data_IF_306981568190
#
_entry.id   IF_306981568190
#
_cell.length_a   1.000
_cell.length_b   1.000
_cell.length_c   1.000
_cell.angle_alpha   90.00
_cell.angle_beta   90.00
_cell.angle_gamma   90.00
#
_symmetry.space_group_name_H-M   'P 1'
#
loop_
_entity.id
_entity.type
_entity.pdbx_description
1 polymer ?
#
# COMPACT_ATOMS: atom_id res chain seq x y z
N UNK A 1 -11.75 -7.07 8.59
CA UNK A 1 -13.23 -7.35 8.23
C UNK A 1 -13.27 -9.05 8.83
N UNK A 2 -12.59 -10.12 8.41
CA UNK A 2 -13.02 -11.21 9.43
C UNK A 2 -13.10 -11.39 10.42
N UNK A 3 -12.25 -10.56 11.63
CA UNK A 3 -11.57 -11.03 12.95
C UNK A 3 -12.96 -9.34 13.40
N UNK A 4 -13.74 -8.44 12.85
CA UNK A 4 -14.57 -7.78 13.14
C UNK A 4 -15.67 -8.19 12.84
N UNK A 5 -16.14 -9.37 11.71
CA UNK A 5 -17.46 -9.86 12.23
C UNK A 5 -17.26 -11.03 13.19
N UNK A 6 -16.64 -11.39 13.35
CA UNK A 6 -16.43 -12.46 14.33
C UNK A 6 -16.36 -12.18 15.49
N UNK A 7 -15.87 -10.91 16.36
CA UNK A 7 -16.46 -10.15 17.32
C UNK A 7 -17.58 -9.86 17.13
N UNK A 8 -18.34 -9.25 16.26
CA UNK A 8 -19.44 -8.99 16.26
C UNK A 8 -21.01 -10.08 16.26
N UNK A 9 -20.77 -11.42 15.86
CA UNK A 9 -21.53 -12.41 15.65
C UNK A 9 -21.14 -13.06 17.73
N UNK A 10 -19.99 -12.87 17.35
CA UNK A 10 -19.85 -13.41 19.12
C UNK A 10 -20.12 -12.28 20.39
N UNK A 11 -20.51 -11.07 19.76
CA UNK A 11 -21.22 -9.99 20.95
C UNK A 11 -22.73 -10.44 20.97
N UNK A 12 -23.43 -10.92 19.64
CA UNK A 12 -24.76 -10.71 19.08
C UNK A 12 -24.93 -12.25 20.15
N UNK A 13 -23.83 -13.29 19.87
CA UNK A 13 -24.43 -14.81 20.69
C UNK A 13 -24.07 -14.65 22.23
N UNK A 14 -23.69 -13.47 22.83
CA UNK A 14 -23.33 -13.30 24.26
C UNK A 14 -24.84 -12.80 24.96
N UNK A 15 -25.23 -12.10 24.19
CA UNK A 15 -26.54 -11.47 24.61
C UNK A 15 -27.55 -12.25 24.35
N UNK A 16 -27.85 -13.13 23.36
CA UNK A 16 -28.78 -14.34 22.98
C UNK A 16 -28.40 -15.54 24.18
N UNK A 17 -27.17 -16.04 24.48
CA UNK A 17 -26.74 -16.58 25.47
C UNK A 17 -27.61 -16.17 26.90
N UNK A 18 -27.10 -14.78 27.09
CA UNK A 18 -27.68 -14.83 28.86
C UNK A 18 -29.39 -14.28 28.45
N UNK A 19 -30.15 -14.36 27.06
CA UNK A 19 -31.68 -14.52 27.17
C UNK A 19 -32.34 -15.79 27.59
N UNK A 20 -31.26 -16.67 26.67
CA UNK A 20 -31.87 -17.86 27.11
C UNK A 20 -31.17 -18.77 27.95
N UNK A 21 -30.88 -18.18 29.31
CA UNK A 21 -30.12 -18.68 30.29
C UNK A 21 -31.53 -17.90 31.16
N UNK A 22 -31.65 -16.90 31.08
CA UNK A 22 -32.91 -15.97 32.10
C UNK A 22 -34.30 -16.68 31.71
N UNK A 23 -34.48 -16.76 30.35
CA UNK A 23 -35.55 -17.39 30.07
C UNK A 23 -35.55 -18.11 28.51
N UNK A 24 -35.56 -20.06 29.23
CA UNK A 24 -35.51 -20.85 28.17
C UNK A 24 -36.46 -21.20 27.02
N UNK A 25 -35.97 -20.31 25.94
CA UNK A 25 -37.04 -20.48 24.96
C UNK A 25 -36.14 -21.05 23.32
N UNK A 26 -37.04 -22.25 22.89
CA UNK A 26 -36.45 -22.93 21.80
C UNK A 26 -36.36 -21.55 20.56
N UNK A 27 -36.67 -21.11 20.59
CA UNK A 27 -36.48 -19.59 19.03
C UNK A 27 -35.18 -18.93 19.99
N UNK A 28 -34.84 -18.64 21.08
CA UNK A 28 -33.37 -18.60 21.17
C UNK A 28 -32.30 -19.43 20.83
N UNK A 29 -32.65 -20.56 21.18
CA UNK A 29 -31.64 -21.79 21.22
C UNK A 29 -31.07 -22.20 19.49
N UNK A 30 -32.37 -21.98 18.82
CA UNK A 30 -32.27 -21.80 17.20
C UNK A 30 -32.03 -20.73 16.66
N UNK A 31 -31.87 -19.03 16.88
CA UNK A 31 -30.96 -17.99 16.73
C UNK A 31 -29.45 -18.51 17.40
N UNK A 32 -29.33 -18.88 18.23
CA UNK A 32 -28.12 -18.88 18.60
C UNK A 32 -27.19 -19.93 17.49
N UNK A 33 -27.91 -20.85 17.17
CA UNK A 33 -27.34 -21.85 16.51
C UNK A 33 -27.02 -20.98 15.25
N UNK A 34 -27.76 -20.67 14.46
CA UNK A 34 -27.88 -20.02 13.23
C UNK A 34 -26.86 -18.85 13.15
N UNK A 35 -26.45 -18.02 14.38
CA UNK A 35 -25.29 -17.41 14.90
C UNK A 35 -23.90 -17.84 14.78
N UNK A 36 -23.85 -18.98 15.44
CA UNK A 36 -23.04 -20.27 15.18
C UNK A 36 -22.39 -20.55 14.29
N UNK A 37 -23.49 -20.76 13.47
CA UNK A 37 -23.11 -21.12 11.90
C UNK A 37 -22.58 -20.30 11.02
N UNK A 38 -23.10 -18.76 10.85
CA UNK A 38 -21.96 -17.77 10.19
C UNK A 38 -20.77 -17.62 11.08
N UNK A 39 -20.70 -17.68 12.40
CA UNK A 39 -19.39 -17.65 12.59
C UNK A 39 -18.34 -18.63 12.52
N UNK A 40 -19.07 -20.01 12.12
CA UNK A 40 -18.01 -21.27 11.18
C UNK A 40 -17.76 -20.90 10.09
N UNK A 41 -18.52 -20.16 9.05
CA UNK A 41 -18.78 -19.97 7.87
C UNK A 41 -17.40 -19.03 7.50
N UNK A 42 -17.46 -17.53 8.17
CA UNK A 42 -16.78 -16.75 8.25
C UNK A 42 -15.20 -16.83 8.80
N UNK A 43 -15.54 -17.76 9.56
CA UNK A 43 -14.09 -18.29 10.24
C UNK A 43 -13.18 -19.60 9.21
N UNK A 44 -14.03 -19.93 8.37
CA UNK A 44 -13.00 -20.73 7.46
C UNK A 44 -12.61 -20.39 5.82
N UNK A 45 -13.79 -19.22 5.51
CA UNK A 45 -13.30 -18.84 4.42
C UNK A 45 -14.54 -17.15 4.09
N UNK A 46 -13.78 -15.85 4.34
CA UNK A 46 -14.81 -15.03 3.91
C UNK A 46 -15.06 -14.97 2.51
N UNK A 47 -15.93 -14.97 1.91
CA UNK A 47 -16.36 -14.91 0.40
C UNK A 47 -16.87 -12.99 0.02
N UNK A 48 -17.17 -12.90 -0.93
CA UNK A 48 -17.59 -11.32 -1.49
C UNK A 48 -18.90 -11.73 -1.50
N UNK A 49 -19.89 -11.03 -0.45
CA UNK A 49 -20.94 -10.97 -0.05
C UNK A 49 -21.35 -11.19 1.29
N UNK A 50 -20.50 -12.08 2.11
CA UNK A 50 -20.79 -12.81 3.52
C UNK A 50 -20.56 -11.58 4.28
N UNK A 51 -20.09 -10.39 4.13
CA UNK A 51 -20.22 -9.05 5.15
C UNK A 51 -21.44 -8.63 5.48
N UNK A 52 -21.72 -8.13 4.14
CA UNK A 52 -23.51 -7.55 3.88
C UNK A 52 -24.48 -8.73 3.82
N UNK A 53 -24.27 -9.98 3.83
CA UNK A 53 -25.38 -11.18 4.47
C UNK A 53 -25.52 -10.81 6.04
N UNK A 54 -24.05 -10.72 6.82
CA UNK A 54 -23.95 -11.35 8.30
C UNK A 54 -24.14 -9.96 8.69
N UNK A 55 -24.04 -8.75 8.34
CA UNK A 55 -24.30 -7.83 8.50
C UNK A 55 -26.25 -7.58 8.74
N UNK A 56 -26.71 -8.15 7.45
CA UNK A 56 -28.14 -7.45 7.72
C UNK A 56 -28.54 -8.92 8.30
N UNK A 57 -28.27 -10.31 8.53
CA UNK A 57 -28.75 -11.23 9.57
C UNK A 57 -28.85 -10.47 11.43
N UNK A 58 -27.70 -9.85 11.49
CA UNK A 58 -27.97 -9.31 12.33
C UNK A 58 -28.60 -8.41 12.73
N UNK A 59 -28.80 -7.64 11.81
CA UNK A 59 -29.86 -6.48 12.34
C UNK A 59 -31.38 -6.71 12.46
N UNK A 60 -31.66 -7.77 11.54
CA UNK A 60 -33.21 -7.78 11.08
C UNK A 60 -33.22 -8.77 11.79
N UNK A 61 -32.59 -10.29 12.44
CA UNK A 61 -32.89 -11.50 12.93
C UNK A 61 -32.22 -11.13 14.49
N UNK A 62 -31.50 -10.24 14.75
CA UNK A 62 -30.94 -10.32 16.20
C UNK A 62 -31.05 -9.16 16.67
N UNK A 63 -30.68 -8.18 16.45
CA UNK A 63 -30.82 -6.62 16.66
C UNK A 63 -32.07 -6.03 17.30
N UNK A 64 -32.87 -6.39 16.06
CA UNK A 64 -34.65 -6.05 16.26
C UNK A 64 -35.28 -7.03 16.98
N UNK A 65 -34.63 -8.08 18.07
CA UNK A 65 -35.09 -8.40 19.02
C UNK A 65 -34.58 -7.70 20.26
N UNK A 66 -33.67 -6.85 20.73
CA UNK A 66 -33.16 -6.08 21.58
C UNK A 66 -33.98 -5.57 22.81
N UNK A 67 -34.68 -4.86 22.06
CA UNK A 67 -35.49 -4.18 22.81
C UNK A 67 -36.55 -5.49 23.88
N UNK A 68 -37.18 -6.14 23.58
CA UNK A 68 -37.71 -7.43 24.04
C UNK A 68 -37.17 -7.85 24.93
N UNK A 69 -35.29 -8.57 24.49
CA UNK A 69 -34.96 -9.09 24.96
C UNK A 69 -34.14 -8.37 26.42
N UNK A 70 -34.12 -7.30 26.42
CA UNK A 70 -33.65 -6.31 27.90
C UNK A 70 -34.24 -6.68 28.54
N UNK A 71 -35.72 -6.93 28.43
CA UNK A 71 -37.02 -7.62 29.66
C UNK A 71 -36.61 -8.43 30.50
N UNK A 72 -36.05 -9.32 29.78
CA UNK A 72 -35.67 -10.67 30.30
C UNK A 72 -34.60 -10.78 31.65
N UNK A 73 -33.76 -9.69 32.09
CA UNK A 73 -33.12 -8.92 33.22
C UNK A 73 -31.88 -8.56 32.83
N UNK A 74 -31.38 -8.37 33.96
CA UNK A 74 -30.14 -6.62 34.26
C UNK A 74 -29.42 -7.14 33.71
N UNK A 75 -29.09 -8.97 33.59
CA UNK A 75 -27.80 -9.44 32.96
C UNK A 75 -27.55 -9.65 31.64
N UNK A 76 -29.04 -9.55 30.70
CA UNK A 76 -29.20 -9.49 29.06
C UNK A 76 -28.96 -7.52 28.92
N UNK A 77 -29.95 -6.50 29.68
CA UNK A 77 -29.26 -5.80 29.73
C UNK A 77 -27.81 -5.36 29.21
N UNK A 78 -27.36 -5.44 30.39
CA UNK A 78 -25.82 -5.53 30.51
C UNK A 78 -24.92 -5.66 28.59
N UNK A 79 -25.37 -6.95 28.54
CA UNK A 79 -24.83 -7.35 27.40
C UNK A 79 -25.31 -6.64 26.39
N UNK A 80 -26.63 -6.22 25.64
CA UNK A 80 -26.94 -5.29 24.80
C UNK A 80 -26.07 -4.03 24.97
N UNK A 81 -26.31 -3.65 25.93
CA UNK A 81 -25.03 -2.46 25.64
C UNK A 81 -24.09 -2.54 25.62
N UNK A 82 -23.05 -3.48 26.14
CA UNK A 82 -21.64 -4.01 25.43
C UNK A 82 -21.50 -3.91 23.77
N UNK A 83 -23.17 -4.91 23.38
CA UNK A 83 -22.79 -5.37 22.16
C UNK A 83 -23.36 -3.48 21.24
N UNK A 84 -23.93 -2.79 22.00
CA UNK A 84 -24.17 -1.27 21.28
C UNK A 84 -23.22 -0.51 21.49
N UNK A 85 -22.25 -0.40 22.44
CA UNK A 85 -21.43 -0.03 22.93
C UNK A 85 -19.89 -0.04 21.80
N UNK A 86 -20.31 -1.24 21.42
CA UNK A 86 -18.76 -1.76 20.47
C UNK A 86 -18.97 -1.43 18.97
N UNK A 87 -20.44 -0.81 18.74
CA UNK A 87 -20.90 -0.66 17.26
C UNK A 87 -20.39 0.74 16.78
N UNK A 88 -19.25 0.86 15.66
CA UNK A 88 -19.44 2.20 15.03
C UNK A 88 -20.44 2.88 15.12
N UNK A 89 -20.54 4.41 15.08
CA UNK A 89 -21.63 4.87 14.92
C UNK A 89 -22.43 5.46 13.65
N UNK A 90 -21.78 5.50 12.83
CA UNK A 90 -22.08 5.62 11.72
C UNK A 90 -22.29 4.42 10.39
N UNK A 91 -21.82 3.11 10.91
CA UNK A 91 -21.83 1.78 10.15
C UNK A 91 -22.62 0.95 10.82
N UNK A 92 -23.17 0.99 12.04
CA UNK A 92 -23.58 -0.16 13.02
C UNK A 92 -23.56 -1.35 12.69
N UNK A 93 -21.54 -1.37 12.65
CA UNK A 93 -20.31 -2.01 12.58
C UNK A 93 -19.80 -2.66 13.44
N UNK A 94 -19.18 -3.84 14.16
CA UNK A 94 -17.45 -3.78 14.67
C UNK A 94 -17.10 -3.50 13.67
N UNK A 95 -15.58 -1.99 14.26
CA UNK A 95 -14.63 -1.71 13.39
C UNK A 95 -13.18 -1.39 13.70
N UNK A 96 -13.16 -2.37 15.02
CA UNK A 96 -12.02 -2.41 15.88
C UNK A 96 -10.50 -2.57 14.78
N UNK A 97 -10.95 -3.72 13.96
CA UNK A 97 -9.35 -4.47 13.15
C UNK A 97 -9.09 -3.66 12.40
N UNK A 98 -10.58 -2.90 11.43
CA UNK A 98 -10.18 -1.93 10.80
C UNK A 98 -9.89 -0.61 10.40
N UNK A 99 -9.87 -0.18 11.59
CA UNK A 99 -9.56 1.22 12.14
C UNK A 99 -7.92 1.13 12.21
N UNK A 100 -7.79 -0.31 13.36
CA UNK A 100 -6.10 -0.19 13.66
C UNK A 100 -5.47 -0.20 12.08
N UNK A 101 -5.78 -0.79 10.75
CA UNK A 101 -5.25 -0.89 9.75
C UNK A 101 -5.52 0.13 8.80
N UNK A 102 -6.47 1.13 8.83
CA UNK A 102 -6.42 1.92 8.65
C UNK A 102 -5.54 3.18 8.90
N UNK A 103 -5.77 3.46 10.58
CA UNK A 103 -4.53 4.16 11.27
C UNK A 103 -2.74 3.92 11.21
N UNK A 104 -3.03 2.41 10.73
CA UNK A 104 -1.60 2.28 10.32
C UNK A 104 -1.13 2.42 9.32
N UNK A 105 -2.12 2.57 7.76
CA UNK A 105 -1.82 3.12 6.65
C UNK A 105 -1.84 4.49 6.56
N UNK A 106 -2.31 4.95 7.32
CA UNK A 106 -2.46 6.61 7.41
C UNK A 106 -0.82 6.90 7.69
N UNK A 107 -0.56 6.72 9.38
CA UNK A 107 1.00 6.55 9.59
C UNK A 107 2.35 6.15 8.98
N UNK A 108 1.70 5.35 7.91
CA UNK A 108 2.40 5.16 7.07
C UNK A 108 3.09 6.23 6.23
N UNK A 109 1.82 6.63 5.56
CA UNK A 109 1.70 7.51 4.45
C UNK A 109 2.10 8.68 4.89
N UNK A 110 1.73 9.54 6.08
CA UNK A 110 2.29 10.74 6.71
C UNK A 110 3.84 10.44 7.41
N UNK A 111 4.45 9.47 7.05
CA UNK A 111 6.21 9.21 7.35
C UNK A 111 6.48 9.39 6.03
N UNK A 112 6.01 8.85 5.19
CA UNK A 112 6.54 8.59 3.46
C UNK A 112 6.67 10.23 2.58
N UNK A 113 5.39 10.27 2.92
CA UNK A 113 4.97 12.04 1.92
C UNK A 113 5.94 13.07 2.24
N UNK A 114 5.80 13.37 3.29
CA UNK A 114 6.75 14.77 4.11
C UNK A 114 8.23 14.59 3.46
N UNK A 115 8.85 13.65 3.61
CA UNK A 115 9.78 12.90 3.12
C UNK A 115 10.28 13.36 1.56
N UNK A 116 9.52 12.47 0.49
CA UNK A 116 9.42 12.63 -0.31
C UNK A 116 9.01 13.93 -1.12
N UNK A 117 8.39 14.77 -0.47
CA UNK A 117 8.31 16.03 -0.81
C UNK A 117 9.42 16.83 -0.69
N UNK A 118 10.05 16.85 0.62
CA UNK A 118 11.26 17.31 0.81
C UNK A 118 12.41 17.03 -0.11
N UNK A 119 12.21 16.08 -0.67
CA UNK A 119 13.54 15.27 -1.40
C UNK A 119 13.18 15.79 -2.69
N UNK A 120 12.29 15.60 -3.05
CA UNK A 120 11.45 16.45 -4.46
C UNK A 120 11.60 17.76 -5.02
N UNK A 121 11.88 18.56 -3.57
CA UNK A 121 11.75 19.76 -3.87
C UNK A 121 12.94 20.35 -3.83
N UNK A 122 14.08 19.68 -3.43
CA UNK A 122 15.57 19.44 -3.95
C UNK A 122 15.92 19.12 -5.38
N UNK A 123 15.11 18.40 -5.50
CA UNK A 123 15.48 17.45 -7.26
C UNK A 123 14.95 18.35 -8.02
N UNK A 124 13.93 19.45 -7.85
CA UNK A 124 13.56 20.03 -8.70
C UNK A 124 14.57 21.46 -9.39
N UNK A 125 15.61 21.55 -8.71
CA UNK A 125 17.04 22.13 -8.39
C UNK A 125 17.61 21.37 -9.67
N UNK A 126 17.83 20.24 -9.58
CA UNK A 126 18.41 19.57 -10.47
C UNK A 126 18.33 19.92 -12.04
N UNK A 127 17.12 19.59 -12.31
CA UNK A 127 16.59 20.14 -13.57
C UNK A 127 14.85 20.78 -13.89
N UNK A 128 14.31 21.38 -13.88
CA UNK A 128 12.89 21.18 -14.16
C UNK A 128 12.42 19.94 -15.09
N UNK A 129 11.11 19.58 -13.85
CA UNK A 129 10.32 18.47 -14.17
C UNK A 129 8.83 18.61 -13.70
N UNK A 130 7.84 17.75 -14.43
CA UNK A 130 6.86 17.08 -13.90
C UNK A 130 6.91 16.33 -12.87
N UNK A 131 5.95 16.33 -11.78
CA UNK A 131 6.31 15.67 -10.62
C UNK A 131 4.67 15.18 -10.42
N UNK A 132 4.24 13.81 -10.44
CA UNK A 132 2.65 13.66 -10.40
C UNK A 132 2.75 12.52 -8.77
N UNK A 133 2.19 12.76 -8.03
CA UNK A 133 1.97 12.09 -6.77
C UNK A 133 0.83 11.25 -6.32
N UNK A 134 0.73 10.12 -6.00
CA UNK A 134 -0.77 9.88 -5.88
C UNK A 134 -0.39 9.06 -4.35
N UNK A 135 -1.68 9.16 -3.18
CA UNK A 135 -1.57 8.73 -2.08
C UNK A 135 -2.70 8.20 -1.85
N UNK A 136 -2.85 6.61 -1.74
CA UNK A 136 -3.73 5.53 -1.58
C UNK A 136 -3.58 4.50 -0.18
N UNK A 137 -3.52 3.55 -0.23
CA UNK A 137 -2.59 2.89 0.56
C UNK A 137 -1.35 2.30 0.77
N UNK A 138 -0.81 3.50 0.18
CA UNK A 138 0.81 3.55 -0.40
C UNK A 138 0.83 4.83 -1.19
N UNK A 139 2.38 5.23 -1.63
CA UNK A 139 2.48 6.39 -2.00
C UNK A 139 3.03 6.04 -3.05
N UNK A 140 2.36 6.33 -4.58
CA UNK A 140 2.85 6.46 -5.60
C UNK A 140 3.65 7.31 -6.32
N UNK A 141 4.09 7.64 -7.47
CA UNK A 141 4.52 8.98 -7.69
C UNK A 141 5.68 8.49 -9.34
N UNK A 142 5.41 9.10 -10.45
CA UNK A 142 6.20 9.58 -11.71
C UNK A 142 7.02 10.71 -11.41
N UNK A 143 8.19 10.90 -12.55
CA UNK A 143 8.58 12.04 -12.90
C UNK A 143 8.53 11.93 -14.62
N UNK A 144 8.62 12.59 -14.83
CA UNK A 144 8.31 13.07 -16.39
C UNK A 144 9.37 14.26 -16.97
N UNK A 145 10.53 14.41 -17.40
CA UNK A 145 11.50 15.19 -17.75
C UNK A 145 11.87 15.34 -19.56
N UNK A 146 12.38 16.02 -20.03
CA UNK A 146 12.81 15.91 -21.32
C UNK A 146 12.59 17.12 -21.77
N UNK A 147 12.86 17.62 -23.27
CA UNK A 147 13.19 19.33 -23.95
C UNK A 147 12.02 19.68 -23.89
N UNK A 148 10.55 18.82 -24.12
CA UNK A 148 9.82 18.98 -24.51
C UNK A 148 8.46 19.95 -22.81
N UNK A 149 9.33 19.82 -21.82
CA UNK A 149 8.65 19.94 -20.62
C UNK A 149 9.53 21.47 -19.70
N UNK A 150 10.05 21.80 -20.73
CA UNK A 150 11.02 23.22 -20.63
C UNK A 150 10.72 24.42 -21.78
N UNK A 151 10.92 25.63 -21.07
CA UNK A 151 10.53 26.74 -22.43
C UNK A 151 11.49 27.06 -23.47
N UNK A 152 13.01 26.89 -22.92
CA UNK A 152 13.84 26.93 -23.42
C UNK A 152 14.72 25.63 -24.65
N UNK A 153 13.80 24.49 -24.06
CA UNK A 153 14.26 23.33 -24.99
C UNK A 153 15.35 22.34 -24.52
N UNK A 154 16.61 22.90 -23.62
CA UNK A 154 17.46 22.45 -23.20
C UNK A 154 17.61 21.34 -22.05
N UNK A 155 18.09 20.06 -23.23
CA UNK A 155 17.80 18.93 -22.34
C UNK A 155 19.16 17.85 -22.60
N UNK A 156 19.78 17.38 -21.63
CA UNK A 156 20.58 16.43 -21.68
C UNK A 156 20.42 15.09 -20.82
N UNK A 157 20.70 13.87 -21.84
CA UNK A 157 20.31 12.68 -20.92
C UNK A 157 21.36 12.79 -19.26
N UNK A 158 22.10 13.27 -19.24
CA UNK A 158 22.77 13.51 -17.64
C UNK A 158 21.48 13.66 -16.75
N UNK A 159 20.54 14.92 -16.95
CA UNK A 159 19.33 14.67 -15.91
C UNK A 159 18.76 13.53 -15.64
N UNK A 160 18.13 13.28 -16.42
CA UNK A 160 17.23 11.92 -16.30
C UNK A 160 18.57 10.83 -15.35
N UNK A 161 19.19 10.60 -16.03
CA UNK A 161 20.68 9.62 -15.47
C UNK A 161 20.13 10.01 -13.47
N UNK A 162 20.36 11.36 -13.48
CA UNK A 162 20.88 12.01 -12.01
C UNK A 162 19.42 11.67 -11.44
N UNK A 163 18.63 12.38 -11.87
CA UNK A 163 17.40 11.65 -11.38
C UNK A 163 16.82 10.51 -11.48
N UNK A 164 17.13 9.43 -12.18
CA UNK A 164 17.06 8.00 -11.94
C UNK A 164 17.78 7.60 -10.53
N UNK A 165 18.78 7.78 -10.31
CA UNK A 165 19.71 7.76 -9.27
C UNK A 165 18.77 8.73 -8.36
N UNK A 166 18.69 9.50 -8.18
CA UNK A 166 18.13 10.24 -7.01
C UNK A 166 16.65 9.12 -6.81
N UNK A 167 15.75 8.92 -7.67
CA UNK A 167 14.54 8.51 -7.29
C UNK A 167 15.19 6.81 -6.40
N UNK A 168 16.22 5.91 -7.16
CA UNK A 168 16.69 4.94 -6.49
C UNK A 168 17.08 5.34 -5.09
N UNK A 169 17.43 6.06 -4.92
CA UNK A 169 18.16 6.83 -3.25
C UNK A 169 17.04 7.20 -1.95
N UNK A 170 16.14 8.09 -3.06
CA UNK A 170 14.88 8.40 -2.05
C UNK A 170 14.06 7.05 -2.12
N UNK A 171 14.30 5.89 -2.62
CA UNK A 171 13.10 4.88 -1.86
C UNK A 171 13.73 4.11 -0.80
N UNK A 172 15.37 3.98 -0.93
CA UNK A 172 16.04 3.60 0.03
C UNK A 172 15.59 3.99 1.63
N UNK A 173 15.59 5.74 1.54
CA UNK A 173 15.18 6.02 2.54
C UNK A 173 14.18 6.21 3.05
N UNK A 174 13.11 5.93 1.99
CA UNK A 174 11.41 5.64 2.63
C UNK A 174 11.86 4.49 3.27
N UNK A 175 12.25 3.23 2.45
CA UNK A 175 12.53 1.98 3.20
C UNK A 175 12.93 2.05 4.38
N UNK A 176 14.24 2.71 4.58
CA UNK A 176 14.64 2.08 6.34
C UNK A 176 13.54 3.32 6.79
N UNK A 177 12.52 4.30 7.03
CA UNK A 177 12.00 5.19 7.65
C UNK A 177 10.46 4.27 7.94
N UNK A 178 9.91 3.47 6.95
CA UNK A 178 8.98 2.81 6.78
C UNK A 178 9.12 1.32 7.56
N UNK A 179 10.36 0.68 7.50
CA UNK A 179 10.90 -0.45 8.36
C UNK A 179 11.01 -0.21 9.67
N UNK A 180 11.58 1.27 10.35
CA UNK A 180 10.93 1.92 11.74
C UNK A 180 10.59 2.12 12.47
N UNK A 181 9.41 2.63 11.26
CA UNK A 181 8.01 2.73 12.15
C UNK A 181 7.41 1.46 12.37
N UNK A 182 7.35 0.49 11.89
CA UNK A 182 6.59 -0.70 11.57
C UNK A 182 6.14 -1.12 13.37
N UNK A 183 7.35 -1.00 14.00
CA UNK A 183 7.41 -1.05 15.16
C UNK A 183 6.25 -0.64 16.62
N UNK A 184 5.94 1.07 15.82
CA UNK A 184 5.37 1.63 16.32
C UNK A 184 3.70 1.96 15.83
N UNK A 185 3.55 1.19 14.88
CA UNK A 185 2.25 0.79 14.10
C UNK A 185 0.74 0.37 15.13
N UNK A 186 -0.38 0.54 14.76
CA UNK A 186 -1.13 -0.38 15.81
C UNK A 186 -1.48 -1.87 15.12
N UNK A 187 -1.07 -1.82 13.73
CA UNK A 187 -1.32 -3.22 13.02
C UNK A 187 0.29 -2.78 12.09
N UNK A 188 1.27 -4.14 12.75
CA UNK A 188 2.84 -4.32 12.04
C UNK A 188 2.89 -4.11 10.73
N UNK A 189 2.24 -3.27 9.75
CA UNK A 189 2.56 -3.29 8.51
C UNK A 189 3.62 -3.03 7.76
N UNK A 190 4.23 -4.14 7.22
CA UNK A 190 5.46 -3.74 6.28
C UNK A 190 5.14 -3.19 4.81
N UNK A 191 6.42 -2.03 4.45
CA UNK A 191 5.76 -1.64 2.81
C UNK A 191 6.83 -2.77 2.21
N UNK A 192 6.74 -2.37 1.08
CA UNK A 192 7.40 -2.69 0.04
C UNK A 192 7.44 -2.08 -1.10
N UNK A 193 8.76 -2.12 -1.88
CA UNK A 193 8.95 -0.88 -2.72
C UNK A 193 9.60 -1.79 -4.20
N UNK A 194 8.77 -1.02 -5.39
CA UNK A 194 9.15 -1.31 -6.55
C UNK A 194 9.27 0.13 -7.35
N UNK A 195 10.16 -0.18 -8.66
CA UNK A 195 10.59 1.28 -9.35
C UNK A 195 10.81 0.06 -10.81
N UNK A 196 9.51 1.07 -11.72
CA UNK A 196 9.04 -0.10 -12.83
C UNK A 196 9.98 1.28 -13.57
N UNK A 197 11.25 0.44 -14.41
CA UNK A 197 11.67 1.38 -15.37
C UNK A 197 11.70 0.97 -16.37
N UNK A 198 11.78 2.12 -17.41
CA UNK A 198 11.12 2.72 -18.76
C UNK A 198 12.41 3.57 -19.30
N UNK A 199 13.34 3.10 -20.53
CA UNK A 199 13.70 3.66 -21.36
C UNK A 199 13.02 4.82 -22.48
N UNK A 200 12.53 4.10 -23.01
CA UNK A 200 12.00 4.43 -24.28
C UNK A 200 10.99 6.14 -23.89
N UNK A 201 11.16 6.83 -24.98
CA UNK A 201 10.34 8.11 -24.64
C UNK A 201 8.65 8.17 -24.76
N UNK A 202 8.34 8.73 -23.99
CA UNK A 202 6.70 8.85 -24.20
C UNK A 202 6.49 9.72 -24.63
N UNK A 203 4.80 9.71 -25.30
CA UNK A 203 4.35 10.99 -25.70
C UNK A 203 3.37 11.36 -24.85
N UNK A 204 3.49 12.48 -24.22
CA UNK A 204 2.62 13.05 -23.21
C UNK A 204 1.58 14.27 -23.92
N UNK A 205 0.13 14.31 -23.16
CA UNK A 205 -1.06 15.29 -23.71
C UNK A 205 -1.75 15.55 -22.49
N UNK A 206 -1.55 16.82 -22.55
CA UNK A 206 -2.58 17.01 -20.97
C UNK A 206 -3.74 16.91 -21.58
N UNK A 207 -4.61 16.38 -20.74
CA UNK A 207 -5.97 16.51 -20.74
C UNK A 207 -6.46 17.66 -19.95
N UNK A 208 -6.74 18.79 -20.62
CA UNK A 208 -7.68 19.63 -20.18
C UNK A 208 -9.14 19.51 -19.09
N UNK A 209 -9.94 18.75 -19.57
CA UNK A 209 -11.07 17.97 -18.82
C UNK A 209 -10.80 17.42 -17.39
N UNK A 210 -9.73 16.51 -17.30
CA UNK A 210 -9.13 15.68 -16.13
C UNK A 210 -8.15 16.16 -15.47
N UNK A 211 -7.45 17.63 -15.86
CA UNK A 211 -6.32 18.28 -15.10
C UNK A 211 -4.90 17.28 -14.89
N UNK A 212 -4.83 16.84 -15.64
CA UNK A 212 -3.58 15.68 -15.60
C UNK A 212 -3.01 15.55 -17.37
N UNK A 213 -1.56 15.06 -17.14
CA UNK A 213 -1.33 14.73 -18.66
C UNK A 213 -1.39 13.14 -18.69
N UNK A 214 -2.08 12.95 -19.58
CA UNK A 214 -2.46 11.37 -20.60
C UNK A 214 -1.30 10.48 -21.03
N UNK A 215 -1.17 9.92 -21.51
CA UNK A 215 -0.13 8.83 -22.20
C UNK A 215 -0.95 8.71 -23.26
N UNK A 216 -0.29 9.22 -24.29
CA UNK A 216 -0.78 8.94 -25.91
C UNK A 216 0.32 8.30 -27.10
N UNK A 217 -0.57 7.12 -27.20
CA UNK A 217 -0.03 6.61 -28.19
C UNK A 217 -0.03 4.82 -27.89
N UNK A 218 -0.48 4.04 -28.88
CA UNK A 218 -0.31 2.41 -29.13
C UNK A 218 0.39 2.05 -28.41
N UNK A 219 1.86 2.37 -27.96
CA UNK A 219 2.73 1.49 -27.50
C UNK A 219 2.93 1.79 -26.47
N UNK A 220 2.29 3.07 -25.15
CA UNK A 220 2.70 3.35 -23.87
C UNK A 220 1.73 3.00 -23.31
N UNK A 221 0.17 2.13 -23.80
CA UNK A 221 -0.45 1.57 -23.38
C UNK A 221 0.16 0.39 -22.66
N UNK A 222 1.04 -0.21 -22.85
CA UNK A 222 2.06 -1.71 -22.73
C UNK A 222 2.45 -1.41 -20.96
N UNK A 223 3.04 -0.04 -21.01
CA UNK A 223 3.06 0.41 -19.50
C UNK A 223 2.28 0.78 -18.48
N UNK A 224 1.04 1.31 -18.69
CA UNK A 224 -0.32 1.69 -17.95
C UNK A 224 -0.86 0.16 -17.95
N UNK A 225 -0.48 -0.83 -18.71
CA UNK A 225 -0.84 -2.25 -18.32
C UNK A 225 -0.11 -3.05 -17.14
N UNK A 226 1.43 -2.96 -17.24
CA UNK A 226 2.21 -3.01 -16.44
C UNK A 226 1.69 -2.55 -15.16
N UNK A 227 1.84 -1.29 -15.23
CA UNK A 227 2.02 -0.41 -13.57
C UNK A 227 0.60 -1.36 -13.13
N UNK A 228 -0.55 -1.21 -13.72
CA UNK A 228 -1.89 -1.90 -13.37
C UNK A 228 -2.17 -3.29 -12.60
N UNK A 229 -0.71 -4.07 -12.71
CA UNK A 229 -1.33 -5.67 -12.92
C UNK A 229 0.53 -6.12 -11.94
N UNK A 230 2.02 -5.13 -11.94
CA UNK A 230 2.90 -5.03 -11.57
C UNK A 230 2.80 -5.47 -10.08
N UNK A 231 2.31 -5.01 -9.14
CA UNK A 231 2.04 -5.00 -7.76
C UNK A 231 2.03 -6.71 -7.68
N UNK A 232 1.03 -7.26 -8.15
CA UNK A 232 0.90 -9.21 -7.89
C UNK A 232 1.95 -9.62 -8.50
N UNK A 233 2.70 -8.84 -9.23
CA UNK A 233 3.76 -10.16 -10.01
C UNK A 233 4.22 -11.21 -9.33
N UNK A 234 4.17 -12.09 -9.55
CA UNK A 234 4.96 -13.32 -9.25
C UNK A 234 6.97 -13.74 -10.00
N UNK A 235 7.73 -14.44 -9.43
CA UNK A 235 8.98 -14.77 -10.01
C UNK A 235 8.04 -15.97 -10.65
N UNK A 236 8.90 -15.81 -11.85
CA UNK A 236 8.46 -17.58 -12.69
C UNK A 236 8.73 -18.97 -11.94
N UNK A 237 7.75 -19.55 -12.16
CA UNK A 237 8.18 -20.90 -11.60
C UNK A 237 7.85 -20.98 -10.09
N UNK A 238 7.56 -20.19 -9.75
CA UNK A 238 7.16 -19.74 -8.11
C UNK A 238 6.22 -19.27 -7.18
N UNK A 239 5.54 -19.60 -6.31
CA UNK A 239 4.54 -18.76 -5.62
C UNK A 239 4.76 -17.60 -5.12
N UNK A 240 6.47 -17.09 -5.11
CA UNK A 240 6.87 -15.88 -4.37
C UNK A 240 6.89 -15.16 -5.37
N UNK A 241 5.69 -13.69 -4.53
CA UNK A 241 5.78 -12.47 -4.86
C UNK A 241 7.15 -11.68 -5.15
N UNK A 242 7.04 -11.10 -6.37
CA UNK A 242 8.36 -10.12 -6.35
C UNK A 242 8.53 -9.22 -5.64
N UNK A 243 7.80 -8.39 -5.53
CA UNK A 243 7.89 -7.10 -3.77
C UNK A 243 8.21 -8.07 -2.63
N UNK A 244 9.17 -7.73 -1.92
CA UNK A 244 9.49 -8.41 -0.62
C UNK A 244 9.66 -7.20 0.65
N UNK A 245 9.16 -7.12 1.84
CA UNK A 245 9.23 -6.17 3.21
C UNK A 245 11.29 -6.24 2.87
N UNK A 246 11.62 -5.33 2.96
CA UNK A 246 13.01 -4.64 3.48
C UNK A 246 14.05 -4.81 1.84
N UNK A 247 13.19 -5.27 0.61
CA UNK A 247 14.15 -5.23 -0.69
C UNK A 247 12.91 -4.06 -1.80
N UNK A 248 14.10 -4.13 -2.58
CA UNK A 248 13.44 -2.98 -3.67
C UNK A 248 13.58 -4.07 -4.79
N UNK A 249 12.66 -3.76 -5.39
CA UNK A 249 12.32 -4.61 -6.87
C UNK A 249 12.33 -3.57 -8.08
N UNK A 250 13.50 -3.68 -8.74
CA UNK A 250 13.59 -2.60 -10.02
C UNK A 250 13.35 -3.57 -11.15
N UNK A 251 11.99 -3.78 -12.30
CA UNK A 251 10.92 -4.02 -12.90
C UNK A 251 11.39 -3.42 -14.53
N UNK A 252 12.09 -3.95 -15.20
CA UNK A 252 12.91 -3.98 -16.47
C UNK A 252 12.59 -4.79 -17.52
N UNK A 253 12.23 -3.89 -18.71
CA UNK A 253 11.74 -4.67 -19.92
C UNK A 253 13.23 -5.17 -21.18
N UNK A 254 14.13 -3.95 -21.01
CA UNK A 254 15.51 -4.30 -21.71
C UNK A 254 16.36 -4.49 -20.60
N UNK A 255 17.47 -5.17 -21.91
CA UNK A 255 18.82 -5.81 -20.69
C UNK A 255 19.26 -4.53 -20.50
N UNK A 256 19.79 -3.16 -21.38
CA UNK A 256 20.40 -2.30 -21.14
C UNK A 256 19.51 -1.12 -19.78
N UNK A 257 18.76 -1.73 -19.61
CA UNK A 257 17.90 -0.88 -18.36
C UNK A 257 18.52 -1.53 -16.74
N UNK A 258 18.49 -2.89 -16.89
CA UNK A 258 19.68 -3.48 -16.07
C UNK A 258 21.19 -3.22 -15.52
N UNK A 259 21.52 -2.84 -17.28
CA UNK A 259 23.46 -2.83 -16.84
C UNK A 259 23.00 -1.38 -16.43
N UNK A 260 22.17 -0.21 -16.55
CA UNK A 260 21.94 1.10 -16.63
C UNK A 260 22.28 1.33 -14.67
N UNK A 261 21.13 0.17 -13.97
CA UNK A 261 20.09 0.19 -12.75
C UNK A 261 21.36 -0.62 -11.90
N UNK A 262 22.32 -1.43 -12.33
CA UNK A 262 23.03 -2.47 -12.17
C UNK A 262 24.39 -1.40 -11.62
N UNK A 263 24.70 -0.37 -12.22
CA UNK A 263 25.97 0.48 -11.87
C UNK A 263 25.07 1.64 -10.73
N UNK A 264 23.92 1.54 -10.82
CA UNK A 264 23.02 2.62 -9.68
C UNK A 264 23.41 1.66 -8.38
N UNK A 265 22.68 0.29 -8.15
CA UNK A 265 22.90 -0.71 -6.90
C UNK A 265 24.43 -0.94 -6.70
N UNK A 266 25.74 -0.67 -7.59
CA UNK A 266 26.98 -0.97 -6.70
C UNK A 266 27.32 0.27 -6.28
N UNK A 267 26.91 1.45 -6.87
CA UNK A 267 27.36 2.93 -6.22
C UNK A 267 26.55 3.13 -5.25
N UNK A 268 25.36 2.88 -4.66
CA UNK A 268 24.86 2.65 -3.08
C UNK A 268 25.10 1.79 -2.52
N UNK A 269 25.39 0.24 -3.21
CA UNK A 269 26.18 -0.23 -2.28
C UNK A 269 27.82 0.02 -1.73
N UNK A 270 28.19 1.11 -2.23
CA UNK A 270 29.60 1.48 -1.91
C UNK A 270 29.08 2.82 -0.94
N UNK A 271 28.04 3.19 -0.89
CA UNK A 271 27.49 3.85 0.41
C UNK A 271 27.32 3.60 1.62
N UNK A 272 26.89 1.74 1.37
CA UNK A 272 26.17 1.40 2.62
C UNK A 272 24.65 1.31 2.30
N UNK A 273 23.71 1.52 1.54
CA UNK A 273 22.46 1.79 1.55
C UNK A 273 22.36 0.38 0.70
N UNK A 274 22.50 -0.54 0.37
CA UNK A 274 22.10 -1.93 0.03
C UNK A 274 23.12 -3.39 -0.11
N UNK A 275 22.60 -3.86 0.46
CA UNK A 275 23.76 -5.26 0.64
C UNK A 275 23.76 -5.98 -0.86
N UNK A 276 24.93 -6.64 -0.57
CA UNK A 276 25.91 -7.18 -1.69
C UNK A 276 25.24 -8.19 -2.96
N UNK A 277 24.31 -8.47 -2.13
CA UNK A 277 23.55 -9.28 -2.88
C UNK A 277 22.54 -9.14 -3.67
N UNK A 278 22.22 -9.45 -5.42
CA UNK A 278 21.38 -8.91 -6.31
C UNK A 278 20.91 -9.74 -7.05
N UNK A 279 19.78 -10.29 -6.94
CA UNK A 279 19.09 -11.32 -7.27
C UNK A 279 18.31 -10.90 -8.95
N UNK A 280 18.57 -11.41 -9.88
CA UNK A 280 18.10 -12.01 -11.07
C UNK A 280 16.66 -12.64 -11.21
N UNK A 281 15.76 -12.04 -11.34
CA UNK A 281 14.65 -12.81 -11.38
C UNK A 281 13.87 -12.45 -12.75
N UNK A 282 13.02 -13.71 -13.07
CA UNK A 282 11.99 -13.61 -14.49
C UNK A 282 10.74 -13.36 -13.72
N UNK A 283 9.54 -12.42 -14.72
CA UNK A 283 8.78 -12.62 -14.04
C UNK A 283 7.46 -13.66 -14.76
N UNK A 284 6.60 -14.21 -13.99
CA UNK A 284 5.47 -14.18 -14.83
C UNK A 284 4.62 -13.76 -15.74
N UNK A 285 4.28 -14.23 -16.50
CA UNK A 285 3.55 -13.57 -17.69
C UNK A 285 2.48 -12.85 -17.55
N UNK A 286 1.79 -11.25 -17.29
CA UNK A 286 1.15 -10.46 -17.26
C UNK A 286 0.20 -10.55 -18.11
N UNK A 287 -1.19 -10.35 -18.00
CA UNK A 287 -2.08 -10.56 -18.92
C UNK A 287 -1.60 -9.16 -20.20
N UNK A 288 -2.02 -9.56 -21.38
CA UNK A 288 -0.95 -8.58 -22.33
C UNK A 288 0.58 -7.90 -22.06
N UNK A 289 1.40 -8.55 -21.14
CA UNK A 289 2.56 -8.11 -21.20
C UNK A 289 3.71 -9.45 -20.41
N UNK A 290 4.64 -9.60 -21.34
CA UNK A 290 5.43 -10.78 -21.43
C UNK A 290 6.90 -10.23 -21.40
N UNK A 291 7.74 -11.31 -20.52
CA UNK A 291 9.39 -11.17 -20.82
C UNK A 291 9.57 -9.91 -19.85
N UNK A 292 8.99 -9.79 -19.08
CA UNK A 292 9.30 -8.66 -17.59
C UNK A 292 10.60 -9.78 -16.78
N UNK A 293 11.22 -8.82 -16.82
CA UNK A 293 12.48 -9.43 -15.73
C UNK A 293 12.57 -8.05 -14.47
N UNK A 294 13.15 -8.71 -13.29
CA UNK A 294 13.46 -7.69 -12.46
C UNK A 294 15.32 -8.05 -11.47
N UNK A 295 15.51 -6.98 -10.81
CA UNK A 295 16.72 -6.85 -10.02
C UNK A 295 16.09 -6.65 -8.85
N UNK A 296 16.23 -7.25 -7.67
CA UNK A 296 16.09 -7.67 -6.39
C UNK A 296 17.08 -7.41 -5.35
N UNK A 297 17.12 -6.32 -4.44
CA UNK A 297 18.17 -5.69 -3.68
C UNK A 297 17.80 -5.78 -2.22
N UNK A 298 18.49 -6.10 -1.29
CA UNK A 298 18.09 -5.55 0.19
C UNK A 298 18.62 -4.71 0.41
N UNK A 299 17.71 -3.78 1.26
CA UNK A 299 18.04 -2.16 2.28
C UNK A 299 18.64 -2.38 3.43
N UNK A 300 20.07 -1.82 3.12
CA UNK A 300 20.90 -2.07 4.52
C UNK A 300 19.66 -1.47 5.74
N UNK A 301 19.81 -2.40 6.75
CA UNK A 301 19.24 -1.70 7.81
C UNK A 301 20.08 -0.01 8.73
N UNK A 302 20.76 0.50 8.55
CA UNK A 302 21.55 1.13 8.88
C UNK A 302 21.94 1.90 7.92
N UNK A 303 21.20 2.65 6.87
CA UNK A 303 21.63 3.61 6.01
C UNK A 303 22.25 4.67 6.75
N UNK A 304 23.20 5.09 6.21
CA UNK A 304 23.66 6.16 6.62
C UNK A 304 23.29 7.96 6.51
N UNK A 305 23.03 8.85 6.93
CA UNK A 305 22.53 9.62 7.01
C UNK A 305 22.97 10.80 6.06
N UNK A 306 24.22 10.68 5.66
CA UNK A 306 25.01 10.93 4.94
C UNK A 306 24.90 10.80 3.80
N UNK A 307 24.71 9.71 3.36
CA UNK A 307 24.25 8.65 1.86
C UNK A 307 23.01 9.26 1.68
N UNK A 308 21.91 9.60 2.45
CA UNK A 308 20.80 10.19 2.18
C UNK A 308 20.63 11.65 2.30
N UNK A 309 21.64 12.27 2.81
CA UNK A 309 21.93 13.97 2.91
C UNK A 309 22.58 14.37 1.49
N UNK A 310 23.13 13.52 0.52
CA UNK A 310 23.48 13.86 -0.47
C UNK A 310 22.56 14.38 -1.48
N UNK A 311 21.65 14.23 -1.03
CA UNK A 311 19.79 14.83 -1.65
C UNK A 311 20.10 16.65 -1.24
N UNK A 312 20.86 17.00 -0.56
CA UNK A 312 20.18 18.62 -0.23
C UNK A 312 22.08 19.36 -0.35
N UNK A 313 23.00 18.65 0.15
CA UNK A 313 23.92 19.35 0.34
C UNK A 313 25.00 20.23 -1.17
N UNK A 314 24.56 19.33 -2.20
CA UNK A 314 25.44 19.39 -3.67
C UNK A 314 24.76 20.80 -4.41
N UNK A 315 23.83 20.61 -4.29
CA UNK A 315 22.92 21.70 -4.97
C UNK A 315 22.76 22.96 -4.47
N UNK A 316 22.86 23.17 -3.19
CA UNK A 316 23.18 24.61 -2.57
C UNK A 316 24.56 25.23 -2.42
N UNK A 317 25.66 24.38 -3.02
CA UNK A 317 27.00 25.00 -2.61
C UNK A 317 27.28 25.83 -4.21
N UNK A 318 26.64 25.16 -5.76
CA UNK A 318 26.74 25.66 -6.19
C UNK A 318 25.88 26.69 -7.15
N UNK A 319 25.33 27.58 -6.03
CA UNK A 319 25.19 28.71 -6.32
C UNK A 319 26.29 29.70 -6.27
N UNK A 320 26.83 30.37 -7.43
CA UNK A 320 27.82 31.96 -7.72
C UNK A 320 26.67 32.35 -8.16
N UNK A 321 26.43 33.69 -7.10
CA UNK A 321 25.90 34.65 -7.61
C UNK A 321 24.67 35.32 -7.38
N UNK A 322 24.07 36.18 -7.07
CA UNK A 322 23.18 36.81 -6.75
C UNK A 322 22.69 37.70 -8.34
#
# INVERSE_FOLDING_TARGET
>A
IQADLLTHLRLARQVVQAAAEARPLPALDELRYRIDKHAAQVGEMLASGDEISVISFLRTDVESLFEHLQTFGPAVRERVEAYRAALHPQSGAVHEQRQRFEDSVTRIVETISPYLDDAEEAAQAMFPHYFEKQNTDGVDHQIYVGASLVEDGRFDPLYLKSLRLWQLMVVCGIAVRADRLTARLPLPLRTTHLVLVQHAPISMRFRFDEKRFGIDGAYDVRYEIVKKRIDKALIRGTNERLTQPGKIALVYSQPDEAVEYRRYIEYLQSLGCLTDEVEDVVLEDLQGVHGLHALRVTVAADVPEQALALQAARVLESRPGA
#
